data_IF_724423762447
#
_entry.id   IF_724423762447
#
_cell.length_a   1.000
_cell.length_b   1.000
_cell.length_c   1.000
_cell.angle_alpha   90.00
_cell.angle_beta   90.00
_cell.angle_gamma   90.00
#
_symmetry.space_group_name_H-M   'P 1'
#
loop_
_entity.id
_entity.type
_entity.pdbx_description
1 polymer ?
#
# COMPACT_ATOMS: atom_id res chain seq x y z
N UNK A 1 44.75 16.84 39.24
CA UNK A 1 43.83 17.55 38.32
C UNK A 1 43.12 16.18 37.69
N UNK A 2 41.67 16.53 37.68
CA UNK A 2 40.95 15.33 37.04
C UNK A 2 39.62 15.88 36.01
N UNK A 3 40.11 16.12 34.74
CA UNK A 3 39.59 16.49 33.76
C UNK A 3 38.32 15.95 33.28
N UNK A 4 36.91 15.56 33.81
CA UNK A 4 36.02 15.03 33.73
C UNK A 4 35.03 15.57 32.47
N UNK A 5 34.77 15.11 31.58
CA UNK A 5 33.77 14.86 30.42
C UNK A 5 32.94 16.19 30.46
N UNK A 6 32.76 16.04 28.77
CA UNK A 6 31.45 16.51 28.30
C UNK A 6 31.60 15.69 26.43
N UNK A 7 31.43 14.39 26.44
CA UNK A 7 31.29 14.13 24.94
C UNK A 7 29.97 14.46 24.52
N UNK A 8 29.57 15.88 23.77
CA UNK A 8 28.49 15.96 23.85
C UNK A 8 27.77 15.61 22.78
N UNK A 9 26.98 14.16 23.00
CA UNK A 9 26.51 13.35 22.22
C UNK A 9 24.97 14.00 21.33
N UNK A 10 25.26 14.54 19.78
CA UNK A 10 24.53 15.10 19.16
C UNK A 10 23.37 14.21 18.92
N UNK A 11 21.92 14.18 19.77
CA UNK A 11 21.27 12.84 18.97
C UNK A 11 20.57 13.77 17.99
N UNK A 12 20.69 13.14 16.80
CA UNK A 12 19.90 13.44 15.16
C UNK A 12 18.15 13.48 15.98
N UNK A 13 17.69 14.12 15.77
CA UNK A 13 16.15 14.63 15.81
C UNK A 13 15.33 14.03 14.81
N UNK A 14 15.85 13.66 13.90
CA UNK A 14 15.26 13.19 12.66
C UNK A 14 14.14 11.71 13.10
N UNK A 15 14.22 11.41 14.00
CA UNK A 15 13.85 9.63 14.07
C UNK A 15 12.29 9.43 14.85
N UNK A 16 11.93 11.30 15.37
CA UNK A 16 10.22 11.15 15.62
C UNK A 16 9.52 10.68 14.61
N UNK A 17 9.52 11.03 12.95
CA UNK A 17 8.22 11.41 12.29
C UNK A 17 7.63 10.35 11.58
N UNK A 18 8.39 8.80 12.16
CA UNK A 18 7.91 7.26 10.91
C UNK A 18 7.12 6.67 12.24
N UNK A 19 6.26 7.38 13.11
CA UNK A 19 5.03 6.86 14.04
C UNK A 19 3.93 7.37 13.10
N UNK A 20 3.72 7.91 12.83
CA UNK A 20 2.42 8.25 11.85
C UNK A 20 1.63 8.47 10.63
N UNK A 21 2.60 7.07 10.57
CA UNK A 21 2.10 6.30 9.12
C UNK A 21 0.65 5.81 9.02
N UNK A 22 -0.59 6.25 8.47
CA UNK A 22 -1.48 5.85 8.54
C UNK A 22 -1.87 4.15 7.72
N UNK A 23 -2.56 3.28 8.50
CA UNK A 23 -3.09 1.92 8.67
C UNK A 23 -3.32 1.94 6.48
N UNK A 24 -3.14 1.49 6.27
CA UNK A 24 -3.91 1.14 4.90
C UNK A 24 -4.89 0.92 5.29
N UNK A 25 -4.94 -0.46 5.59
CA UNK A 25 -6.60 -1.19 5.78
C UNK A 25 -7.95 0.30 6.31
N UNK A 26 -7.27 1.34 7.01
CA UNK A 26 -8.59 1.97 7.39
C UNK A 26 -8.72 2.88 6.17
N UNK A 27 -8.73 2.48 4.80
CA UNK A 27 -9.12 3.06 3.45
C UNK A 27 -9.96 2.01 2.98
N UNK A 28 -9.20 0.90 3.27
CA UNK A 28 -9.98 -0.54 2.52
C UNK A 28 -11.49 -0.24 1.87
N UNK A 29 -12.02 0.06 0.70
CA UNK A 29 -13.15 -0.16 0.00
C UNK A 29 -13.59 -1.54 0.01
N UNK A 30 -15.10 -1.37 -0.56
CA UNK A 30 -15.98 -2.96 -0.78
C UNK A 30 -14.55 -3.83 -2.01
N UNK A 31 -14.53 -4.98 -1.63
CA UNK A 31 -13.78 -5.63 -2.65
C UNK A 31 -14.86 -5.48 -3.50
N UNK A 32 -13.78 -5.69 -5.19
CA UNK A 32 -14.39 -5.60 -6.37
C UNK A 32 -13.71 -6.78 -6.96
N UNK A 33 -14.90 -7.39 -7.48
CA UNK A 33 -14.72 -8.73 -8.24
C UNK A 33 -14.60 -8.10 -9.99
N UNK A 34 -13.60 -8.68 -10.63
CA UNK A 34 -13.23 -8.28 -12.03
C UNK A 34 -13.42 -9.63 -12.52
N UNK A 35 -14.15 -9.81 -13.82
CA UNK A 35 -14.12 -11.21 -14.80
C UNK A 35 -12.90 -10.71 -15.47
N UNK A 36 -12.01 -11.94 -15.82
CA UNK A 36 -10.67 -12.26 -16.79
C UNK A 36 -11.22 -13.23 -17.42
N UNK A 37 -9.99 -13.43 -18.55
CA UNK A 37 -10.31 -14.70 -19.47
C UNK A 37 -9.92 -15.65 -18.43
N UNK A 38 -9.24 -15.90 -17.63
CA UNK A 38 -8.54 -16.52 -16.85
C UNK A 38 -9.37 -16.83 -15.47
N UNK A 39 -10.47 -16.64 -15.36
CA UNK A 39 -11.00 -16.73 -14.12
C UNK A 39 -11.43 -15.49 -13.53
N UNK A 40 -12.42 -15.17 -12.48
CA UNK A 40 -12.20 -14.00 -11.49
C UNK A 40 -11.02 -13.42 -10.13
N UNK A 41 -10.78 -11.90 -10.95
CA UNK A 41 -10.26 -11.76 -10.00
C UNK A 41 -10.56 -10.86 -8.77
N UNK A 42 -10.53 -10.85 -7.34
CA UNK A 42 -11.27 -10.37 -6.21
C UNK A 42 -10.06 -9.19 -5.86
N UNK A 43 -10.23 -7.71 -6.11
CA UNK A 43 -9.52 -6.69 -5.77
C UNK A 43 -9.67 -6.06 -4.36
N UNK A 44 -8.79 -5.72 -3.41
CA UNK A 44 -8.61 -4.94 -3.01
C UNK A 44 -8.41 -3.53 -3.06
N UNK A 45 -9.06 -2.25 -2.77
CA UNK A 45 -9.10 -1.13 -3.43
C UNK A 45 -8.73 0.19 -1.95
N UNK A 46 -7.47 0.82 -2.04
CA UNK A 46 -7.75 1.35 -0.98
C UNK A 46 -7.90 2.54 -1.35
N UNK A 47 -7.49 3.37 -2.01
CA UNK A 47 -7.98 4.85 -2.32
C UNK A 47 -8.10 5.10 -3.88
N UNK A 48 -9.08 6.42 -4.15
CA UNK A 48 -9.85 6.77 -5.64
C UNK A 48 -8.14 7.77 -5.59
N UNK A 49 -7.13 7.78 -5.12
CA UNK A 49 -6.25 8.79 -5.12
C UNK A 49 -4.95 7.68 -5.19
N UNK A 50 -4.71 6.73 -4.41
CA UNK A 50 -3.25 5.79 -4.49
C UNK A 50 -3.73 4.70 -5.04
N UNK A 51 -3.56 4.20 -5.99
CA UNK A 51 -3.69 2.92 -7.05
C UNK A 51 -2.58 2.12 -6.40
N UNK A 52 -0.97 2.66 -5.61
CA UNK A 52 -0.14 1.94 -5.93
C UNK A 52 -0.54 0.88 -4.84
N UNK A 53 -1.42 1.15 -3.56
CA UNK A 53 -1.70 -0.03 -2.45
C UNK A 53 -2.99 -1.00 -3.39
N UNK A 54 -3.34 -0.78 -4.55
CA UNK A 54 -4.43 -2.05 -4.76
C UNK A 54 -3.53 -3.20 -5.10
N UNK A 55 -4.18 -4.21 -4.58
CA UNK A 55 -4.10 -5.81 -4.74
C UNK A 55 -4.83 -6.70 -4.51
N UNK A 56 -4.62 -7.83 -5.40
CA UNK A 56 -5.55 -9.09 -5.22
C UNK A 56 -5.59 -9.78 -3.42
N UNK A 57 -6.75 -9.72 -3.58
CA UNK A 57 -7.35 -10.79 -2.43
C UNK A 57 -7.63 -12.32 -2.46
N UNK A 58 -8.01 -12.48 -4.12
CA UNK A 58 -8.13 -13.38 -4.34
C UNK A 58 -8.18 -13.79 -5.96
N UNK A 59 -7.52 -14.71 -5.96
CA UNK A 59 -7.44 -14.96 -7.93
C UNK A 59 -6.99 -16.54 -7.99
N UNK A 60 -7.37 -16.46 -9.85
CA UNK A 60 -7.33 -17.92 -9.77
C UNK A 60 -6.04 -18.69 -9.68
N UNK A 61 -5.78 -19.85 -9.14
CA UNK A 61 -4.46 -20.40 -8.76
C UNK A 61 -3.16 -20.34 -9.87
N UNK A 62 -3.87 -20.23 -11.35
CA UNK A 62 -2.71 -20.66 -12.52
C UNK A 62 -2.38 -18.66 -12.97
N UNK A 63 -3.56 -17.71 -12.31
CA UNK A 63 -2.76 -16.43 -12.40
C UNK A 63 -1.33 -16.09 -11.34
N UNK A 64 -0.57 -14.92 -12.31
CA UNK A 64 0.62 -14.70 -11.23
C UNK A 64 0.42 -14.04 -9.77
N UNK A 65 0.53 -13.57 -8.61
CA UNK A 65 0.02 -12.53 -7.97
C UNK A 65 0.68 -10.67 -8.42
N UNK A 66 1.63 -10.96 -9.84
CA UNK A 66 2.06 -9.78 -9.94
C UNK A 66 0.90 -9.35 -10.97
N UNK A 67 0.51 -10.72 -11.92
CA UNK A 67 -0.65 -10.15 -13.17
C UNK A 67 -1.90 -9.96 -12.42
N UNK A 68 -2.11 -10.45 -11.40
CA UNK A 68 -3.62 -9.80 -10.60
C UNK A 68 -3.58 -8.78 -9.80
N UNK A 69 -2.36 -8.58 -9.03
CA UNK A 69 -2.09 -7.21 -8.78
C UNK A 69 -2.34 -6.10 -9.88
N UNK A 70 -1.69 -6.05 -11.19
CA UNK A 70 -1.99 -5.21 -12.18
C UNK A 70 -3.07 -5.12 -12.58
N UNK A 71 -4.13 -6.07 -12.55
CA UNK A 71 -5.30 -6.19 -12.71
C UNK A 71 -6.38 -4.90 -11.81
N UNK A 72 -5.43 -5.12 -10.64
CA UNK A 72 -6.63 -4.23 -9.81
C UNK A 72 -6.51 -3.10 -9.50
N UNK A 73 -4.68 -2.58 -9.71
CA UNK A 73 -4.35 -1.35 -9.74
C UNK A 73 -4.88 -0.51 -11.08
N UNK A 74 -4.91 -1.71 -12.24
CA UNK A 74 -5.83 -0.76 -13.30
C UNK A 74 -7.26 -0.63 -13.53
N UNK A 75 -8.03 -1.49 -12.55
CA UNK A 75 -9.25 -0.76 -11.88
C UNK A 75 -9.22 0.40 -11.11
N UNK A 76 -8.14 0.23 -10.16
CA UNK A 76 -7.91 1.45 -9.01
C UNK A 76 -7.79 2.50 -10.17
N UNK A 77 -6.85 2.75 -10.88
CA UNK A 77 -6.32 4.00 -11.88
C UNK A 77 -8.09 4.22 -12.91
N UNK A 78 -8.56 3.14 -13.58
CA UNK A 78 -9.72 3.46 -13.96
C UNK A 78 -10.86 4.20 -13.34
N UNK A 79 -11.23 4.50 -12.34
CA UNK A 79 -11.79 5.13 -11.11
C UNK A 79 -11.21 5.65 -11.39
N UNK A 80 -9.85 5.62 -10.17
CA UNK A 80 -9.13 7.54 -10.12
C UNK A 80 -9.69 8.12 -11.34
N UNK A 81 -9.53 8.13 -12.78
CA UNK A 81 -9.89 8.67 -13.95
C UNK A 81 -10.95 8.90 -14.06
N UNK A 82 -12.40 8.31 -13.47
CA UNK A 82 -13.58 8.39 -13.83
C UNK A 82 -14.11 9.90 -12.81
N UNK A 83 -13.31 10.63 -11.60
CA UNK A 83 -13.71 11.32 -10.97
C UNK A 83 -13.29 12.75 -11.50
#
# INVERSE_FOLDING_TARGET
MKMLRSVAFLIPAGVLLAACAPDPRSYETTPVKLETPQGVVTCQLYTDEIVAWDRAIDRPSKMSVTEADDICRAEGQRRKDAL
#
